data_IF_349077176954
#
_entry.id   IF_349077176954
#
_cell.length_a   1.000
_cell.length_b   1.000
_cell.length_c   1.000
_cell.angle_alpha   90.00
_cell.angle_beta   90.00
_cell.angle_gamma   90.00
#
_symmetry.space_group_name_H-M   'P 1'
#
loop_
_entity.id
_entity.type
_entity.pdbx_description
1 polymer ?
#
# COMPACT_ATOMS: atom_id res chain seq x y z
N UNK A 1 1.21 49.77 57.34
CA UNK A 1 -0.08 50.20 55.80
C UNK A 1 0.61 50.01 54.96
N UNK A 2 0.09 48.98 53.51
CA UNK A 2 0.37 48.21 52.63
C UNK A 2 1.32 49.37 51.68
N UNK A 3 2.22 49.35 51.39
CA UNK A 3 2.74 49.54 50.22
C UNK A 3 2.29 49.15 48.45
N UNK A 4 1.44 49.92 47.78
CA UNK A 4 0.81 49.46 46.82
C UNK A 4 2.02 49.01 45.53
N UNK A 5 2.64 48.14 45.08
CA UNK A 5 3.92 47.63 43.93
C UNK A 5 2.82 48.50 42.58
N UNK A 6 3.45 49.22 42.31
CA UNK A 6 2.66 49.73 40.36
C UNK A 6 3.79 49.36 39.90
N UNK A 7 3.36 48.52 38.64
CA UNK A 7 4.24 48.53 37.49
C UNK A 7 4.55 49.69 36.45
N UNK A 8 6.19 49.41 36.73
CA UNK A 8 6.99 51.04 35.72
C UNK A 8 7.48 50.23 34.48
N UNK A 9 6.71 50.81 33.53
CA UNK A 9 6.98 50.39 32.19
C UNK A 9 7.65 52.00 31.87
N UNK A 10 8.82 52.05 30.87
CA UNK A 10 9.28 52.80 29.85
C UNK A 10 8.20 53.30 28.48
N UNK A 11 7.77 54.13 29.16
CA UNK A 11 6.70 54.63 27.88
C UNK A 11 7.33 56.01 26.88
N UNK A 12 7.86 55.42 25.56
CA UNK A 12 8.49 56.36 24.25
C UNK A 12 7.32 56.43 23.27
N UNK A 13 7.17 57.50 22.86
CA UNK A 13 6.09 57.70 21.50
C UNK A 13 7.72 58.23 20.47
N UNK A 14 7.20 57.14 19.24
CA UNK A 14 8.22 57.48 18.07
C UNK A 14 7.01 57.47 16.88
N UNK A 15 7.62 58.34 16.17
CA UNK A 15 7.06 58.31 14.92
C UNK A 15 7.75 57.70 13.42
N UNK A 16 8.17 57.10 13.48
CA UNK A 16 8.90 56.38 12.30
C UNK A 16 7.98 56.53 11.01
N UNK A 17 9.04 57.41 9.64
CA UNK A 17 8.45 57.45 8.56
C UNK A 17 8.53 56.27 7.89
N UNK A 18 7.54 56.32 6.87
CA UNK A 18 7.46 54.99 6.17
C UNK A 18 8.69 54.80 4.91
N UNK A 19 9.50 54.25 4.68
CA UNK A 19 10.08 53.75 3.38
C UNK A 19 9.58 54.75 2.18
N UNK A 20 10.29 55.37 1.26
CA UNK A 20 9.88 55.99 0.08
C UNK A 20 9.28 54.95 -0.66
N UNK A 21 8.41 54.84 -1.23
CA UNK A 21 7.60 54.28 -2.61
C UNK A 21 8.21 54.77 -4.09
N UNK A 22 9.10 53.96 -4.40
CA UNK A 22 10.03 54.10 -5.80
C UNK A 22 9.07 53.66 -6.68
N UNK A 23 8.19 54.45 -7.42
CA UNK A 23 7.58 54.03 -9.07
C UNK A 23 8.34 53.94 -10.05
N UNK A 24 7.83 52.77 -10.50
CA UNK A 24 8.55 52.27 -11.96
C UNK A 24 8.57 53.88 -13.28
N UNK A 25 9.46 54.00 -14.00
CA UNK A 25 9.75 55.03 -14.97
C UNK A 25 8.98 54.81 -16.10
N UNK A 26 8.23 55.56 -16.45
CA UNK A 26 7.19 55.40 -17.72
C UNK A 26 8.70 55.89 -19.10
N UNK A 27 8.58 54.75 -20.31
CA UNK A 27 9.40 54.85 -21.43
C UNK A 27 8.44 55.69 -22.41
N UNK A 28 8.76 56.47 -23.73
CA UNK A 28 8.42 57.10 -24.69
C UNK A 28 8.18 56.15 -25.79
N UNK A 29 7.69 55.67 -25.53
CA UNK A 29 7.55 54.45 -27.25
C UNK A 29 7.45 55.19 -28.74
N UNK A 30 8.13 54.92 -29.40
CA UNK A 30 7.94 55.56 -30.71
C UNK A 30 8.01 54.41 -31.99
N UNK A 31 6.65 55.06 -32.69
CA UNK A 31 5.88 54.05 -33.22
C UNK A 31 7.03 54.03 -34.65
N UNK A 32 7.33 52.63 -35.10
CA UNK A 32 7.67 52.42 -36.68
C UNK A 32 7.19 52.76 -37.62
N UNK A 33 7.75 53.56 -38.64
CA UNK A 33 6.73 53.71 -39.76
C UNK A 33 6.24 53.39 -40.89
N UNK A 34 6.66 52.01 -40.74
CA UNK A 34 6.06 51.15 -41.37
C UNK A 34 4.49 50.41 -41.13
N UNK A 35 4.10 50.46 -39.86
CA UNK A 35 3.53 50.31 -38.77
C UNK A 35 2.10 51.98 -39.40
N UNK A 36 2.79 52.56 -39.80
CA UNK A 36 1.71 53.69 -39.85
C UNK A 36 0.47 53.86 -40.99
N UNK A 37 -0.34 53.88 -40.27
CA UNK A 37 -1.86 53.80 -41.32
C UNK A 37 -1.60 54.06 -43.04
N UNK A 38 -1.11 55.32 -43.42
CA UNK A 38 -0.36 55.43 -44.90
C UNK A 38 0.81 54.73 -45.95
N UNK A 39 1.03 54.07 -44.67
CA UNK A 39 2.31 52.92 -45.65
C UNK A 39 1.65 52.02 -46.73
N UNK A 40 2.80 51.95 -47.41
CA UNK A 40 2.35 51.59 -49.06
C UNK A 40 2.27 50.29 -48.70
N UNK A 41 3.06 49.24 -47.33
CA UNK A 41 3.28 48.37 -47.48
C UNK A 41 2.05 47.74 -47.22
N UNK A 42 1.37 48.22 -46.25
CA UNK A 42 -0.22 48.03 -45.94
C UNK A 42 -1.40 48.31 -46.68
N UNK A 43 -1.23 49.05 -47.90
CA UNK A 43 -2.26 49.28 -49.16
C UNK A 43 -1.46 47.97 -50.26
N UNK A 44 -0.61 47.57 -50.12
CA UNK A 44 0.12 47.02 -51.07
C UNK A 44 -0.75 45.15 -50.61
N UNK A 45 -0.91 45.42 -49.63
CA UNK A 45 -1.32 44.00 -49.21
C UNK A 45 -2.86 43.72 -49.02
N UNK A 46 -3.62 45.11 -48.75
CA UNK A 46 -5.04 45.40 -49.14
C UNK A 46 -5.64 44.90 -50.38
N UNK A 47 -4.50 45.65 -51.51
CA UNK A 47 -4.73 45.06 -52.75
C UNK A 47 -4.78 43.67 -53.65
N UNK A 48 -3.79 43.01 -52.81
CA UNK A 48 -3.78 41.79 -52.95
C UNK A 48 -5.33 40.72 -52.47
N UNK A 49 -5.61 41.44 -51.44
CA UNK A 49 -6.44 40.57 -50.60
C UNK A 49 -7.72 40.99 -51.07
N UNK A 50 -8.27 41.92 -51.71
CA UNK A 50 -9.24 42.56 -52.49
C UNK A 50 -9.60 42.16 -53.64
N UNK A 51 -8.46 42.04 -54.26
CA UNK A 51 -8.45 41.56 -56.28
C UNK A 51 -8.22 40.19 -56.65
N UNK A 52 -7.78 39.11 -55.36
CA UNK A 52 -8.19 37.36 -55.81
C UNK A 52 -9.20 37.53 -55.60
N UNK A 53 -10.24 38.04 -54.83
CA UNK A 53 -11.73 37.46 -54.58
C UNK A 53 -12.43 38.35 -56.30
N UNK A 54 -11.77 38.67 -56.88
CA UNK A 54 -12.12 39.31 -58.29
C UNK A 54 -11.94 37.69 -59.18
N UNK A 55 -10.57 37.40 -59.38
CA UNK A 55 -10.34 36.28 -60.06
C UNK A 55 -11.05 35.06 -60.04
N UNK A 56 -11.98 34.85 -58.81
CA UNK A 56 -12.60 33.72 -58.74
C UNK A 56 -13.67 33.61 -59.50
N UNK A 57 -14.49 34.81 -59.91
CA UNK A 57 -15.37 34.94 -60.88
C UNK A 57 -14.95 34.83 -62.09
N UNK A 58 -14.10 33.86 -62.78
CA UNK A 58 -13.85 33.65 -64.11
C UNK A 58 -14.70 33.62 -65.03
N UNK A 59 -15.22 33.53 -65.11
CA UNK A 59 -17.02 33.44 -65.96
C UNK A 59 -18.62 33.21 -65.08
N UNK A 60 -19.14 33.53 -65.66
CA UNK A 60 -20.88 33.76 -65.17
C UNK A 60 -21.42 32.21 -64.96
N UNK A 61 -20.87 31.04 -65.25
CA UNK A 61 -21.15 30.04 -64.97
C UNK A 61 -20.20 29.33 -64.07
N UNK A 62 -19.38 29.94 -63.20
CA UNK A 62 -18.60 29.65 -62.03
C UNK A 62 -17.33 28.43 -62.64
N UNK A 63 -17.36 28.26 -64.09
CA UNK A 63 -16.53 27.03 -64.41
C UNK A 63 -17.33 25.98 -64.76
N UNK A 64 -18.53 25.58 -64.40
CA UNK A 64 -18.95 24.51 -64.98
C UNK A 64 -20.15 24.90 -66.32
N UNK A 65 -19.85 24.96 -66.94
CA UNK A 65 -20.55 24.63 -68.06
C UNK A 65 -21.98 23.67 -68.18
N UNK A 66 -23.27 23.88 -68.03
CA UNK A 66 -24.41 23.25 -68.47
C UNK A 66 -24.84 22.54 -69.28
N UNK A 67 -23.99 21.81 -70.29
CA UNK A 67 -23.71 21.75 -71.65
C UNK A 67 -24.37 20.22 -72.19
N UNK A 68 -25.62 20.10 -72.20
CA UNK A 68 -26.52 18.91 -72.74
C UNK A 68 -26.23 18.01 -73.58
N UNK A 69 -25.09 18.70 -74.71
CA UNK A 69 -24.60 17.91 -75.99
C UNK A 69 -23.50 16.54 -75.24
N UNK A 70 -23.20 16.99 -74.17
CA UNK A 70 -22.56 16.37 -73.47
C UNK A 70 -22.99 15.03 -72.96
N UNK A 71 -24.08 15.04 -72.93
CA UNK A 71 -25.01 13.64 -72.60
C UNK A 71 -25.96 13.47 -73.69
N UNK A 72 -25.76 12.64 -74.91
CA UNK A 72 -26.18 12.00 -76.15
C UNK A 72 -27.58 11.62 -76.03
N UNK A 73 -27.81 11.08 -74.66
CA UNK A 73 -29.15 10.22 -74.78
C UNK A 73 -29.91 11.23 -73.93
N UNK A 74 -30.15 12.15 -73.74
CA UNK A 74 -30.79 13.33 -73.06
C UNK A 74 -32.25 13.84 -74.53
N UNK A 75 -31.47 13.63 -75.82
CA UNK A 75 -32.26 14.08 -76.96
C UNK A 75 -32.98 13.00 -77.45
N UNK A 76 -32.98 11.72 -76.83
CA UNK A 76 -33.74 10.36 -77.30
C UNK A 76 -34.89 10.26 -76.26
N UNK A 77 -35.82 10.62 -76.91
CA UNK A 77 -37.03 9.85 -75.95
C UNK A 77 -37.59 8.48 -75.66
N UNK A 78 -36.88 7.93 -76.31
CA UNK A 78 -37.10 6.37 -76.44
C UNK A 78 -35.77 5.57 -75.65
N UNK A 79 -35.02 6.14 -74.84
CA UNK A 79 -33.89 6.19 -73.75
C UNK A 79 -34.45 6.08 -72.74
N UNK A 80 -34.65 5.84 -71.60
CA UNK A 80 -33.92 6.46 -70.32
C UNK A 80 -32.57 7.03 -69.82
N UNK A 81 -32.99 8.19 -69.35
CA UNK A 81 -31.83 9.53 -69.21
C UNK A 81 -31.28 8.70 -68.06
N UNK A 82 -30.66 7.51 -67.57
CA UNK A 82 -29.85 6.77 -66.74
C UNK A 82 -28.31 7.57 -66.38
N UNK A 83 -27.51 9.18 -67.30
CA UNK A 83 -26.73 9.33 -66.72
C UNK A 83 -27.01 10.42 -66.00
N UNK A 84 -28.28 11.42 -66.10
CA UNK A 84 -28.54 12.26 -65.14
C UNK A 84 -29.58 11.96 -64.11
N UNK A 85 -29.49 10.82 -64.19
CA UNK A 85 -30.36 10.67 -62.55
C UNK A 85 -29.19 10.15 -62.14
N UNK A 86 -28.88 10.09 -60.56
CA UNK A 86 -28.19 10.15 -59.45
C UNK A 86 -27.73 8.23 -59.17
N UNK A 87 -26.59 8.35 -59.47
CA UNK A 87 -26.10 6.66 -59.02
C UNK A 87 -26.84 5.81 -58.11
N UNK A 88 -26.98 4.80 -57.92
CA UNK A 88 -27.96 4.19 -57.29
C UNK A 88 -27.28 4.06 -55.54
N UNK A 89 -28.40 3.76 -54.70
CA UNK A 89 -27.71 3.85 -53.18
C UNK A 89 -26.60 3.49 -52.39
N UNK A 90 -25.52 2.73 -53.31
CA UNK A 90 -24.43 2.33 -52.83
C UNK A 90 -22.91 2.65 -53.26
N UNK A 91 -22.95 4.22 -53.49
CA UNK A 91 -21.65 4.74 -53.62
C UNK A 91 -20.78 4.47 -53.19
N UNK A 92 -19.36 3.77 -53.26
CA UNK A 92 -18.33 4.38 -52.98
C UNK A 92 -17.89 5.47 -52.90
N UNK A 93 -17.69 6.44 -51.44
CA UNK A 93 -17.73 8.24 -52.18
C UNK A 93 -16.00 7.82 -51.43
N UNK A 94 -14.78 8.29 -52.43
CA UNK A 94 -13.83 9.00 -52.37
C UNK A 94 -13.86 9.56 -51.06
N UNK A 95 -12.31 9.32 -49.86
CA UNK A 95 -12.37 10.24 -48.43
C UNK A 95 -12.16 11.56 -48.96
N UNK A 96 -11.49 12.18 -49.59
CA UNK A 96 -11.62 13.54 -50.27
C UNK A 96 -12.90 14.25 -50.77
N UNK A 97 -13.57 13.54 -51.26
CA UNK A 97 -14.62 13.84 -51.74
C UNK A 97 -15.67 13.82 -50.30
N UNK A 98 -15.59 13.22 -49.50
CA UNK A 98 -15.87 13.07 -48.55
C UNK A 98 -15.95 14.16 -47.38
N UNK A 99 -14.86 14.97 -47.50
CA UNK A 99 -14.64 16.21 -46.96
C UNK A 99 -14.94 17.38 -47.88
N UNK A 100 -15.28 17.23 -48.87
CA UNK A 100 -16.20 18.39 -49.43
C UNK A 100 -17.81 18.77 -49.34
N UNK A 101 -18.26 17.16 -48.88
CA UNK A 101 -19.71 17.48 -48.44
C UNK A 101 -19.80 17.47 -47.20
N UNK A 102 -18.86 18.43 -46.15
CA UNK A 102 -18.87 18.86 -44.69
C UNK A 102 -19.75 20.08 -44.51
N UNK A 103 -20.33 20.35 -43.97
CA UNK A 103 -21.41 22.12 -44.12
C UNK A 103 -19.80 22.76 -43.55
N UNK A 104 -20.07 24.02 -43.94
CA UNK A 104 -19.03 24.97 -43.75
C UNK A 104 -19.47 25.07 -42.37
N UNK A 105 -18.28 25.17 -41.10
CA UNK A 105 -17.87 25.31 -39.68
C UNK A 105 -18.05 23.64 -38.97
N UNK A 106 -18.33 22.99 -39.74
CA UNK A 106 -17.89 21.64 -39.03
C UNK A 106 -16.24 21.15 -39.11
N UNK A 107 -15.48 22.25 -38.97
CA UNK A 107 -14.02 21.54 -39.28
C UNK A 107 -13.00 21.28 -38.23
N UNK A 108 -13.51 21.31 -36.96
CA UNK A 108 -12.81 20.68 -36.13
C UNK A 108 -13.72 19.99 -35.18
N UNK A 109 -13.24 18.40 -35.64
CA UNK A 109 -13.27 17.47 -34.67
C UNK A 109 -12.29 18.06 -33.45
N UNK A 110 -12.61 17.98 -32.26
CA UNK A 110 -12.41 18.65 -31.17
C UNK A 110 -11.18 17.49 -30.73
N UNK A 111 -9.75 18.04 -30.83
CA UNK A 111 -8.61 17.03 -30.71
C UNK A 111 -8.80 16.91 -29.33
N UNK A 112 -8.06 15.60 -29.22
CA UNK A 112 -8.11 15.39 -27.40
C UNK A 112 -6.88 16.60 -27.20
N UNK A 113 -7.58 17.15 -25.78
CA UNK A 113 -6.98 17.89 -25.18
C UNK A 113 -5.78 17.31 -24.77
N UNK A 114 -4.82 18.42 -24.94
CA UNK A 114 -3.32 17.87 -24.52
C UNK A 114 -3.32 17.68 -22.82
N UNK A 115 -2.77 16.65 -22.66
CA UNK A 115 -2.64 15.80 -21.15
C UNK A 115 -1.43 16.72 -20.28
N UNK A 116 -1.99 18.16 -19.75
CA UNK A 116 -0.98 18.69 -19.22
C UNK A 116 -0.93 19.10 -17.68
N UNK A 117 0.02 18.67 -17.26
CA UNK A 117 -0.03 18.35 -15.63
C UNK A 117 -0.50 18.97 -14.36
N UNK A 118 -1.00 20.53 -15.31
CA UNK A 118 -1.20 21.53 -14.47
C UNK A 118 -2.77 21.78 -14.69
N UNK A 119 -3.60 21.10 -15.40
CA UNK A 119 -4.74 21.28 -15.66
C UNK A 119 -5.29 19.61 -14.86
N UNK A 120 -5.82 20.07 -14.26
CA UNK A 120 -7.05 18.98 -13.40
C UNK A 120 -8.08 19.06 -14.26
N UNK A 121 -8.93 18.13 -14.23
CA UNK A 121 -10.16 18.18 -14.43
C UNK A 121 -10.96 18.19 -13.06
N UNK A 122 -12.13 19.27 -13.88
CA UNK A 122 -13.11 19.94 -12.81
C UNK A 122 -13.55 18.38 -12.28
N UNK A 123 -13.90 18.49 -10.87
CA UNK A 123 -14.55 17.12 -10.29
C UNK A 123 -16.19 18.22 -10.02
N UNK A 124 -16.88 17.29 -10.34
CA UNK A 124 -18.72 17.68 -10.53
C UNK A 124 -18.83 17.07 -8.58
N UNK A 125 -19.49 18.17 -8.36
CA UNK A 125 -19.96 17.68 -6.88
C UNK A 125 -21.24 15.96 -7.07
N UNK A 126 -20.74 15.06 -6.85
CA UNK A 126 -21.43 13.87 -6.65
C UNK A 126 -21.81 13.76 -5.36
N UNK A 127 -23.14 13.45 -5.22
CA UNK A 127 -23.64 13.34 -3.86
C UNK A 127 -23.54 11.56 -2.99
N UNK A 128 -22.03 11.19 -3.66
CA UNK A 128 -21.56 10.09 -3.31
C UNK A 128 -20.61 10.11 -2.62
N UNK A 129 -19.74 11.52 -2.54
CA UNK A 129 -18.36 11.25 -2.04
C UNK A 129 -18.69 11.44 -0.60
N UNK A 130 -19.60 11.86 0.25
CA UNK A 130 -19.75 12.04 1.92
C UNK A 130 -20.35 10.66 2.17
N UNK A 131 -21.10 10.08 1.65
CA UNK A 131 -22.10 8.62 2.29
C UNK A 131 -21.33 7.39 1.80
N UNK A 132 -19.85 6.95 1.32
CA UNK A 132 -18.85 6.24 1.53
C UNK A 132 -18.70 5.39 3.05
N UNK A 133 -18.42 6.53 3.72
CA UNK A 133 -17.75 6.30 5.12
C UNK A 133 -19.60 6.19 6.45
N UNK A 134 -20.22 6.99 5.90
CA UNK A 134 -21.38 6.73 5.94
C UNK A 134 -22.68 5.64 5.90
N UNK A 135 -21.79 4.87 4.71
CA UNK A 135 -22.63 3.43 4.84
C UNK A 135 -21.93 2.62 5.19
N UNK A 136 -20.37 2.76 5.63
CA UNK A 136 -20.10 1.58 6.64
C UNK A 136 -20.90 1.29 7.57
N UNK A 137 -21.42 2.20 8.31
CA UNK A 137 -22.13 1.97 9.15
C UNK A 137 -23.67 2.06 8.66
N UNK A 138 -24.12 2.67 7.98
CA UNK A 138 -25.74 1.88 7.29
C UNK A 138 -25.99 0.42 6.68
N UNK A 139 -24.33 -0.06 5.77
CA UNK A 139 -24.28 -0.85 5.53
C UNK A 139 -24.58 -2.30 6.68
N UNK A 140 -24.58 -1.93 7.82
CA UNK A 140 -24.64 -2.82 9.11
C UNK A 140 -26.49 -2.34 9.37
N UNK A 141 -26.90 -1.53 8.59
CA UNK A 141 -28.62 -1.75 8.53
C UNK A 141 -29.11 -2.95 7.62
N UNK A 142 -28.39 -3.03 6.69
CA UNK A 142 -28.07 -4.13 5.72
C UNK A 142 -27.83 -5.56 6.18
N UNK A 143 -28.01 -5.95 7.66
CA UNK A 143 -28.10 -7.05 7.84
C UNK A 143 -29.24 -7.79 7.24
N UNK A 144 -28.80 -9.09 6.63
CA UNK A 144 -29.94 -9.35 6.73
C UNK A 144 -30.86 -9.73 8.34
N UNK A 145 -32.14 -10.00 8.68
CA UNK A 145 -32.55 -9.63 9.68
C UNK A 145 -31.91 -10.87 10.14
N UNK A 146 -31.14 -10.12 11.36
CA UNK A 146 -31.11 -10.97 12.23
C UNK A 146 -32.23 -11.53 13.05
N UNK A 147 -32.41 -12.35 12.17
CA UNK A 147 -33.59 -13.91 12.25
C UNK A 147 -32.49 -14.39 13.90
N UNK A 148 -33.11 -14.05 14.82
CA UNK A 148 -33.32 -13.97 16.82
C UNK A 148 -32.08 -15.45 16.22
N UNK A 149 -30.88 -15.54 15.80
CA UNK A 149 -30.10 -16.83 15.89
C UNK A 149 -30.57 -17.56 17.21
N UNK A 150 -31.41 -18.51 17.10
CA UNK A 150 -31.28 -19.51 18.39
C UNK A 150 -30.11 -19.73 18.83
N UNK A 151 -29.68 -18.92 19.68
CA UNK A 151 -28.47 -19.44 20.14
C UNK A 151 -28.40 -20.48 20.95
N UNK A 152 -28.98 -21.65 20.33
CA UNK A 152 -29.12 -23.29 20.67
C UNK A 152 -27.25 -23.34 20.19
N UNK A 153 -26.47 -24.62 20.68
CA UNK A 153 -25.72 -25.23 20.14
C UNK A 153 -25.48 -25.92 18.87
N UNK A 154 -26.93 -26.21 18.53
CA UNK A 154 -27.07 -26.57 17.22
C UNK A 154 -27.23 -25.68 16.28
N UNK A 155 -27.44 -24.44 16.14
CA UNK A 155 -27.59 -23.54 15.40
C UNK A 155 -26.04 -22.93 15.20
N UNK A 156 -25.41 -22.83 16.33
CA UNK A 156 -24.15 -22.48 16.47
C UNK A 156 -23.02 -23.22 15.80
N UNK A 157 -23.28 -24.49 15.82
CA UNK A 157 -22.46 -25.58 15.04
C UNK A 157 -22.69 -25.66 13.99
N UNK A 158 -23.93 -25.14 13.14
CA UNK A 158 -23.98 -25.30 11.89
C UNK A 158 -23.53 -24.28 11.36
N UNK A 159 -23.48 -22.81 11.81
CA UNK A 159 -23.43 -21.62 11.53
C UNK A 159 -21.50 -21.88 11.07
N UNK A 160 -20.50 -22.30 12.23
CA UNK A 160 -19.56 -23.16 12.09
C UNK A 160 -19.09 -23.97 11.43
N UNK A 161 -19.81 -24.96 11.07
CA UNK A 161 -19.78 -25.83 10.01
C UNK A 161 -19.76 -24.83 8.45
N UNK A 162 -20.42 -23.78 8.51
CA UNK A 162 -21.01 -23.07 7.05
C UNK A 162 -19.88 -22.46 6.93
N UNK A 163 -18.93 -22.03 7.90
CA UNK A 163 -17.73 -20.91 7.32
C UNK A 163 -16.77 -22.00 6.89
N UNK A 164 -16.56 -23.08 7.10
CA UNK A 164 -15.63 -23.80 6.82
C UNK A 164 -15.91 -24.45 5.60
N UNK A 165 -17.39 -25.15 5.24
CA UNK A 165 -18.14 -25.26 4.15
C UNK A 165 -17.76 -23.87 3.03
N UNK A 166 -17.82 -22.83 3.25
CA UNK A 166 -17.79 -21.60 2.55
C UNK A 166 -16.09 -21.44 2.19
N UNK A 167 -15.65 -21.61 3.11
CA UNK A 167 -13.87 -20.80 3.22
C UNK A 167 -13.53 -22.02 2.04
N UNK A 168 -13.40 -23.31 1.98
CA UNK A 168 -12.94 -24.56 1.43
C UNK A 168 -13.68 -24.20 -0.10
N UNK A 169 -15.13 -24.00 -0.24
CA UNK A 169 -15.52 -23.90 -1.62
C UNK A 169 -14.93 -22.40 -2.69
N UNK A 170 -14.22 -21.41 -1.67
CA UNK A 170 -13.56 -20.39 -2.16
C UNK A 170 -11.99 -19.89 -2.70
N UNK A 171 -11.56 -21.68 -1.85
CA UNK A 171 -9.93 -22.01 -1.68
C UNK A 171 -9.89 -22.69 -3.18
N UNK A 172 -10.97 -23.37 -3.10
CA UNK A 172 -11.06 -23.91 -4.65
C UNK A 172 -11.54 -23.51 -5.96
N UNK A 173 -11.92 -22.02 -5.68
CA UNK A 173 -12.50 -21.55 -7.14
C UNK A 173 -12.47 -20.02 -6.21
N UNK A 174 -11.12 -19.75 -6.73
CA UNK A 174 -10.52 -17.87 -6.59
C UNK A 174 -12.03 -17.10 -7.15
N UNK A 175 -12.70 -17.20 -8.41
CA UNK A 175 -13.80 -16.61 -8.84
C UNK A 175 -14.81 -16.01 -8.19
N UNK A 176 -15.03 -17.00 -7.26
CA UNK A 176 -16.12 -16.39 -5.97
C UNK A 176 -16.17 -15.69 -5.01
N UNK A 177 -14.78 -15.67 -5.02
CA UNK A 177 -14.11 -14.45 -3.93
C UNK A 177 -14.63 -13.18 -4.76
N UNK A 178 -15.19 -11.81 -4.57
CA UNK A 178 -15.91 -10.61 -5.03
C UNK A 178 -15.61 -9.57 -3.65
N UNK A 179 -14.97 -8.55 -4.00
CA UNK A 179 -14.39 -7.81 -2.99
C UNK A 179 -16.18 -7.17 -2.64
N UNK A 180 -16.34 -6.99 -1.20
CA UNK A 180 -17.67 -6.50 -0.64
C UNK A 180 -17.98 -5.55 -1.84
N UNK A 181 -16.94 -4.03 -1.29
CA UNK A 181 -17.38 -2.68 -2.46
C UNK A 181 -16.75 -2.69 -3.71
N UNK A 182 -15.65 -3.37 -4.23
CA UNK A 182 -15.21 -3.32 -5.33
C UNK A 182 -15.49 -3.93 -6.06
N UNK A 183 -16.67 -4.63 -6.76
CA UNK A 183 -17.01 -5.83 -7.23
C UNK A 183 -16.19 -6.14 -8.63
N UNK A 184 -15.46 -5.55 -9.28
CA UNK A 184 -14.75 -5.39 -10.44
C UNK A 184 -12.83 -6.25 -9.93
N UNK A 185 -12.91 -6.08 -8.71
CA UNK A 185 -11.63 -6.52 -8.58
C UNK A 185 -11.39 -8.29 -8.02
N UNK A 186 -10.60 -8.72 -8.54
CA UNK A 186 -10.77 -10.40 -8.67
C UNK A 186 -9.40 -10.38 -7.43
N UNK A 187 -9.56 -11.60 -6.31
CA UNK A 187 -8.38 -12.05 -5.63
C UNK A 187 -6.89 -12.48 -6.50
N UNK A 188 -5.79 -11.96 -5.87
CA UNK A 188 -4.63 -12.65 -6.51
C UNK A 188 -4.18 -13.95 -6.03
N UNK A 189 -4.49 -14.05 -4.46
CA UNK A 189 -3.71 -15.11 -3.62
C UNK A 189 -4.73 -15.27 -2.63
N UNK A 190 -4.66 -16.41 -2.12
CA UNK A 190 -5.45 -16.28 -0.94
C UNK A 190 -4.88 -17.77 -0.19
N UNK A 191 -4.16 -17.33 1.17
CA UNK A 191 -4.09 -18.50 2.14
C UNK A 191 -5.05 -19.35 2.85
N UNK A 192 -4.83 -20.39 3.33
CA UNK A 192 -5.17 -20.83 4.49
C UNK A 192 -4.66 -21.12 5.46
N UNK A 193 -5.53 -20.51 6.39
CA UNK A 193 -5.15 -19.89 7.97
C UNK A 193 -5.48 -21.20 9.18
N UNK A 194 -4.19 -21.50 9.07
CA UNK A 194 -3.81 -23.17 9.73
C UNK A 194 -3.17 -22.70 10.99
N UNK A 195 -3.32 -23.31 12.29
CA UNK A 195 -2.53 -23.44 13.85
C UNK A 195 -0.94 -23.73 13.50
N UNK A 196 -0.26 -23.49 13.43
CA UNK A 196 0.86 -24.13 13.59
C UNK A 196 1.69 -25.37 14.66
N UNK A 197 1.02 -26.63 14.39
CA UNK A 197 0.96 -27.24 15.66
C UNK A 197 2.54 -27.94 15.88
N UNK A 198 4.00 -27.52 14.75
CA UNK A 198 4.99 -28.14 14.77
C UNK A 198 5.46 -26.79 15.99
N UNK A 199 5.22 -25.61 16.49
CA UNK A 199 5.57 -24.83 17.25
C UNK A 199 4.58 -24.57 18.25
N UNK A 200 3.89 -25.18 18.55
CA UNK A 200 3.32 -25.06 19.38
C UNK A 200 3.46 -25.31 20.99
N UNK A 201 4.77 -26.17 21.31
CA UNK A 201 6.11 -26.29 22.28
C UNK A 201 6.54 -25.20 22.99
N UNK A 202 6.44 -24.40 22.23
CA UNK A 202 6.79 -22.68 22.49
C UNK A 202 5.74 -21.63 22.74
N UNK A 203 5.84 -20.73 23.38
CA UNK A 203 5.36 -19.68 24.07
C UNK A 203 6.18 -18.69 23.23
N UNK A 204 5.02 -18.13 22.44
CA UNK A 204 5.20 -16.31 21.58
C UNK A 204 5.14 -15.26 22.47
N UNK A 205 6.27 -14.29 22.86
CA UNK A 205 5.76 -12.99 23.78
C UNK A 205 6.02 -11.61 22.50
N UNK A 206 5.16 -10.44 22.68
CA UNK A 206 5.53 -9.51 21.77
C UNK A 206 6.30 -8.61 22.68
N UNK A 207 7.38 -8.09 21.85
CA UNK A 207 8.64 -7.07 22.61
C UNK A 207 8.20 -5.94 22.21
N UNK A 208 7.85 -4.92 22.60
CA UNK A 208 7.71 -3.65 22.76
C UNK A 208 8.87 -2.36 23.33
N UNK A 209 10.25 -2.09 22.12
CA UNK A 209 10.80 -1.09 22.55
C UNK A 209 10.23 0.51 23.04
N UNK A 210 10.33 1.08 23.73
CA UNK A 210 10.07 2.03 24.06
C UNK A 210 11.00 3.56 24.00
N UNK A 211 10.64 4.78 23.80
CA UNK A 211 11.34 5.54 24.02
C UNK A 211 12.90 5.53 23.53
N UNK A 212 13.71 5.86 24.15
CA UNK A 212 15.16 5.82 24.43
C UNK A 212 15.60 4.38 23.76
N UNK A 213 14.86 3.16 24.42
CA UNK A 213 15.10 2.27 24.15
C UNK A 213 14.03 2.12 22.34
N UNK A 214 13.84 2.50 21.86
CA UNK A 214 13.78 2.29 20.25
C UNK A 214 14.91 2.23 19.50
N UNK A 215 14.96 0.74 18.92
CA UNK A 215 16.33 1.14 17.84
C UNK A 215 15.73 1.95 16.15
N UNK A 216 16.77 2.94 15.66
CA UNK A 216 16.65 3.17 14.96
C UNK A 216 15.90 2.51 13.81
N UNK A 217 14.79 2.48 12.64
CA UNK A 217 14.72 1.73 11.09
C UNK A 217 15.95 1.38 10.63
N UNK A 218 16.59 1.28 11.55
CA UNK A 218 18.20 1.03 10.42
C UNK A 218 18.43 -0.80 11.12
N UNK A 219 17.61 -0.72 12.09
CA UNK A 219 18.10 -2.18 12.77
C UNK A 219 16.73 -3.25 12.36
N UNK A 220 15.80 -3.11 11.60
CA UNK A 220 14.57 -3.96 11.21
C UNK A 220 15.26 -5.17 10.82
N UNK A 221 16.07 -4.38 9.49
CA UNK A 221 16.17 -5.32 8.59
C UNK A 221 17.59 -6.05 9.09
N UNK A 222 18.30 -6.04 10.03
CA UNK A 222 19.59 -6.27 10.07
C UNK A 222 19.30 -7.73 10.81
N UNK A 223 20.22 -8.62 10.15
CA UNK A 223 20.37 -10.15 10.45
C UNK A 223 20.58 -10.05 12.00
N UNK A 224 21.35 -9.61 12.66
CA UNK A 224 21.30 -9.59 14.20
C UNK A 224 20.53 -9.05 15.26
N UNK A 225 19.53 -8.43 14.53
CA UNK A 225 18.27 -8.08 15.40
C UNK A 225 17.16 -9.35 15.40
N UNK A 226 17.57 -9.70 13.84
CA UNK A 226 16.22 -11.31 13.82
C UNK A 226 17.17 -11.99 14.81
N UNK A 227 18.24 -12.49 15.20
CA UNK A 227 19.04 -13.85 15.77
C UNK A 227 18.84 -13.23 17.11
N UNK A 228 18.92 -11.95 17.34
CA UNK A 228 19.28 -11.23 19.07
C UNK A 228 18.77 -12.76 19.95
N UNK A 229 18.97 -11.90 21.34
CA UNK A 229 18.74 -12.70 22.86
C UNK A 229 18.27 -12.36 23.49
N UNK A 230 16.90 -12.02 23.88
CA UNK A 230 16.21 -11.07 25.19
C UNK A 230 16.32 -12.28 26.26
N UNK A 231 17.43 -12.02 27.16
CA UNK A 231 16.76 -12.68 29.01
C UNK A 231 16.51 -12.35 29.36
N UNK A 232 14.87 -12.58 30.09
CA UNK A 232 14.46 -11.80 31.62
C UNK A 232 15.56 -12.25 32.35
N UNK A 233 15.48 -11.18 33.18
CA UNK A 233 16.53 -11.24 34.48
C UNK A 233 15.23 -10.41 35.93
N UNK A 234 14.92 -11.31 36.45
CA UNK A 234 13.11 -11.57 38.03
C UNK A 234 14.27 -11.27 38.88
N UNK A 235 14.45 -10.40 39.75
CA UNK A 235 14.97 -10.13 41.21
C UNK A 235 14.02 -9.43 41.90
N UNK A 236 13.83 -10.15 43.07
CA UNK A 236 12.87 -9.93 44.51
C UNK A 236 12.61 -7.85 44.32
N UNK A 237 13.09 -7.20 43.62
CA UNK A 237 13.14 -5.79 43.94
C UNK A 237 13.29 -4.73 42.52
N UNK A 238 13.82 -5.65 41.30
CA UNK A 238 13.95 -5.12 40.17
C UNK A 238 13.85 -5.83 38.78
N UNK A 239 13.38 -6.05 38.10
CA UNK A 239 12.61 -6.86 36.40
C UNK A 239 13.73 -6.32 35.40
N UNK A 240 14.17 -6.59 34.35
CA UNK A 240 14.99 -6.28 33.25
C UNK A 240 15.44 -7.07 32.64
N UNK A 241 15.58 -6.98 31.73
CA UNK A 241 15.66 -7.75 30.06
C UNK A 241 16.99 -7.44 29.32
N UNK A 242 17.81 -8.20 29.42
CA UNK A 242 19.25 -7.99 28.81
C UNK A 242 19.56 -8.72 27.41
N UNK A 243 19.74 -7.41 26.31
CA UNK A 243 19.91 -7.90 24.91
C UNK A 243 21.00 -8.22 24.56
N UNK A 244 20.85 -8.75 24.03
CA UNK A 244 22.52 -10.03 23.67
C UNK A 244 22.71 -10.20 21.92
N UNK A 245 23.41 -9.61 21.47
CA UNK A 245 24.00 -10.04 19.62
C UNK A 245 25.27 -10.71 19.87
N UNK A 246 25.20 -10.84 18.10
CA UNK A 246 26.14 -11.50 17.71
C UNK A 246 26.54 -10.79 16.60
N UNK A 247 28.06 -11.00 15.95
CA UNK A 247 28.41 -10.66 15.00
C UNK A 247 27.55 -10.72 13.91
N UNK A 248 27.95 -9.81 12.36
CA UNK A 248 26.70 -10.08 11.50
C UNK A 248 27.21 -11.35 11.05
N UNK A 249 28.54 -11.64 10.58
CA UNK A 249 28.59 -13.31 9.86
C UNK A 249 28.28 -14.29 11.16
N UNK A 250 28.22 -14.43 11.91
CA UNK A 250 27.70 -15.33 13.04
C UNK A 250 26.08 -14.90 12.74
N UNK A 251 25.75 -13.99 12.95
CA UNK A 251 23.87 -13.83 12.42
C UNK A 251 23.75 -14.29 11.74
N UNK A 252 24.27 -14.21 10.46
CA UNK A 252 23.95 -14.89 9.13
C UNK A 252 23.86 -16.25 8.94
N UNK A 253 24.79 -17.48 9.58
CA UNK A 253 24.94 -18.65 9.71
C UNK A 253 24.00 -19.30 10.73
N UNK A 254 23.36 -18.51 12.19
CA UNK A 254 22.78 -19.18 12.87
C UNK A 254 21.32 -18.49 12.15
N UNK A 255 21.21 -17.65 11.42
CA UNK A 255 19.69 -16.80 10.88
C UNK A 255 19.30 -18.57 9.70
N UNK A 256 20.41 -18.85 9.00
CA UNK A 256 20.67 -19.71 7.68
C UNK A 256 20.32 -20.95 8.67
N UNK A 257 20.79 -21.55 9.73
CA UNK A 257 20.55 -23.07 10.39
C UNK A 257 19.59 -22.95 11.23
N UNK A 258 18.92 -21.74 11.86
CA UNK A 258 17.37 -21.61 11.81
C UNK A 258 16.39 -21.90 11.14
N UNK A 259 16.83 -21.30 9.68
CA UNK A 259 16.11 -20.95 8.75
C UNK A 259 15.77 -22.41 7.91
N UNK A 260 16.84 -23.45 7.88
CA UNK A 260 16.93 -24.52 7.25
C UNK A 260 15.66 -25.23 7.74
N UNK A 261 14.80 -25.88 6.54
CA UNK A 261 13.85 -27.00 6.74
C UNK A 261 14.40 -28.38 6.40
N UNK A 262 15.37 -28.84 6.53
CA UNK A 262 15.84 -29.89 6.08
C UNK A 262 15.76 -30.75 7.16
N UNK A 263 14.97 -32.30 6.89
CA UNK A 263 14.92 -32.74 8.28
C UNK A 263 15.72 -32.27 9.81
N UNK A 264 15.62 -32.24 10.67
CA UNK A 264 16.18 -32.60 11.87
C UNK A 264 16.33 -33.97 12.28
N UNK A 265 17.23 -35.04 12.03
CA UNK A 265 17.49 -36.39 12.30
C UNK A 265 17.73 -36.04 13.82
N UNK A 266 17.13 -36.60 14.96
CA UNK A 266 17.23 -36.50 16.42
C UNK A 266 19.00 -37.64 16.45
N UNK A 267 20.03 -36.76 16.81
CA UNK A 267 21.26 -37.01 16.83
C UNK A 267 21.22 -37.09 18.69
N UNK A 268 21.58 -38.35 19.00
CA UNK A 268 21.93 -38.74 20.51
C UNK A 268 23.13 -38.52 21.06
N UNK A 269 24.33 -39.25 20.06
CA UNK A 269 25.52 -39.08 20.24
C UNK A 269 25.87 -37.21 20.48
N UNK A 270 25.86 -36.84 21.62
CA UNK A 270 25.85 -35.29 21.82
C UNK A 270 27.61 -35.21 21.40
N UNK A 271 28.05 -34.76 20.70
CA UNK A 271 29.71 -34.89 20.50
C UNK A 271 29.76 -33.04 21.17
N UNK A 272 30.20 -33.15 22.41
CA UNK A 272 30.11 -31.88 23.23
C UNK A 272 30.90 -30.89 21.76
N UNK A 273 31.93 -31.31 20.90
CA UNK A 273 33.26 -30.45 20.37
C UNK A 273 32.63 -30.30 18.99
N UNK A 274 31.47 -30.98 18.78
CA UNK A 274 31.60 -31.17 17.07
C UNK A 274 30.35 -30.40 17.06
N UNK A 275 30.56 -28.80 16.58
CA UNK A 275 29.51 -27.56 16.35
C UNK A 275 30.20 -26.35 16.61
N UNK A 276 29.69 -25.41 15.72
CA UNK A 276 30.08 -24.11 15.69
C UNK A 276 29.38 -23.26 17.10
N UNK A 277 30.10 -22.93 17.71
CA UNK A 277 30.02 -22.03 18.85
C UNK A 277 29.92 -20.06 18.64
N UNK A 278 28.61 -20.28 18.85
CA UNK A 278 28.29 -18.36 18.81
C UNK A 278 28.24 -17.51 19.76
N UNK A 279 29.02 -16.60 19.74
CA UNK A 279 29.37 -15.58 21.12
C UNK A 279 27.96 -14.61 21.27
N UNK A 280 27.63 -14.53 22.27
CA UNK A 280 26.44 -13.51 21.93
C UNK A 280 27.06 -12.67 23.06
N UNK A 281 27.15 -11.48 23.06
CA UNK A 281 27.72 -9.94 23.70
C UNK A 281 26.54 -8.86 24.53
N UNK A 282 26.23 -8.79 25.33
CA UNK A 282 25.54 -7.63 26.24
C UNK A 282 25.94 -6.60 25.44
N UNK A 283 24.58 -5.72 25.05
CA UNK A 283 24.53 -4.81 24.32
C UNK A 283 23.81 -3.64 25.15
N UNK A 284 22.85 -3.92 25.69
CA UNK A 284 22.25 -3.31 26.45
C UNK A 284 21.20 -3.85 27.88
N UNK A 285 21.04 -3.32 29.01
CA UNK A 285 19.70 -3.81 29.73
C UNK A 285 18.68 -3.04 29.47
N UNK A 286 17.67 -3.38 29.70
CA UNK A 286 15.91 -2.83 29.46
C UNK A 286 15.08 -2.81 30.19
N UNK A 287 14.69 -1.89 30.79
CA UNK A 287 13.75 -2.28 32.48
C UNK A 287 12.70 -2.70 32.19
N UNK A 288 12.23 -3.85 32.47
CA UNK A 288 11.08 -4.58 31.69
C UNK A 288 9.61 -4.29 32.42
N UNK A 289 8.40 -4.03 31.71
CA UNK A 289 6.90 -4.13 32.33
C UNK A 289 6.32 -5.44 31.55
N UNK A 290 6.33 -6.58 31.84
CA UNK A 290 5.46 -7.21 31.74
C UNK A 290 3.99 -6.81 31.86
N UNK A 291 3.16 -7.09 30.62
CA UNK A 291 1.61 -6.80 30.71
C UNK A 291 1.14 -8.08 30.42
N UNK A 292 0.64 -8.26 30.93
CA UNK A 292 0.09 -9.76 31.48
C UNK A 292 -1.47 -9.57 30.14
N UNK A 293 -1.56 -10.45 29.30
CA UNK A 293 -2.59 -10.46 28.42
C UNK A 293 -3.85 -11.02 29.19
N UNK A 294 -4.55 -9.98 29.99
CA UNK A 294 -6.23 -10.92 30.23
C UNK A 294 -7.08 -11.16 29.51
N UNK A 295 -7.27 -12.78 29.09
CA UNK A 295 -8.42 -13.12 28.15
C UNK A 295 -8.13 -13.62 26.95
N UNK A 296 -8.51 -14.09 26.19
CA UNK A 296 -8.13 -15.17 25.09
C UNK A 296 -7.44 -14.60 24.49
N UNK A 297 -7.04 -15.21 22.94
CA UNK A 297 -6.20 -14.90 21.93
C UNK A 297 -5.93 -13.43 21.36
N UNK A 298 -5.66 -12.26 21.29
CA UNK A 298 -5.67 -11.31 21.07
C UNK A 298 -5.13 -10.74 20.06
N UNK A 299 -3.43 -11.64 19.96
CA UNK A 299 -2.63 -10.78 19.45
C UNK A 299 -2.04 -12.81 18.60
N UNK A 300 -1.92 -12.78 17.20
CA UNK A 300 -1.31 -13.94 16.48
C UNK A 300 -0.04 -13.61 15.92
N UNK A 301 1.29 -14.22 15.32
CA UNK A 301 1.95 -13.95 14.84
C UNK A 301 1.47 -15.03 13.73
N UNK A 302 1.76 -14.35 12.43
CA UNK A 302 1.86 -14.95 11.23
C UNK A 302 2.86 -15.50 10.67
N UNK A 303 2.91 -16.49 9.90
CA UNK A 303 4.38 -17.34 9.02
C UNK A 303 3.20 -17.76 7.92
N UNK A 304 3.85 -16.95 6.68
CA UNK A 304 3.70 -17.49 5.41
C UNK A 304 4.26 -18.35 4.75
N UNK A 305 4.15 -19.60 4.56
CA UNK A 305 4.53 -20.48 3.29
C UNK A 305 4.03 -20.11 2.05
N UNK A 306 4.85 -19.47 1.00
CA UNK A 306 4.75 -19.41 -0.36
C UNK A 306 4.48 -20.40 -1.18
N UNK A 307 4.95 -21.67 -1.03
CA UNK A 307 5.17 -23.01 -1.76
C UNK A 307 3.56 -23.85 -1.86
N UNK A 308 2.79 -23.41 -0.33
CA UNK A 308 1.52 -24.28 -0.14
C UNK A 308 0.91 -23.66 -0.05
N UNK A 309 1.01 -21.85 -0.37
CA UNK A 309 -0.06 -21.05 -0.02
C UNK A 309 -0.81 -20.97 1.59
N UNK A 310 -0.20 -21.74 2.69
CA UNK A 310 -0.88 -21.21 3.79
C UNK A 310 0.07 -20.58 4.77
N UNK A 311 -1.01 -20.08 5.78
CA UNK A 311 -0.55 -19.08 6.66
C UNK A 311 -0.81 -19.66 7.73
N UNK A 312 0.57 -20.10 8.66
CA UNK A 312 0.50 -20.86 10.17
C UNK A 312 0.37 -19.79 11.36
N UNK A 313 -0.65 -19.75 12.25
CA UNK A 313 -0.87 -18.97 13.02
C UNK A 313 -0.37 -19.41 14.55
N UNK A 314 0.43 -18.61 15.49
CA UNK A 314 0.81 -18.65 16.98
C UNK A 314 -0.06 -17.56 17.56
N UNK A 315 -0.28 -17.86 18.69
CA UNK A 315 -0.96 -17.27 19.65
C UNK A 315 0.62 -16.67 20.63
N UNK A 316 0.24 -15.05 20.65
CA UNK A 316 1.49 -14.78 21.29
C UNK A 316 0.68 -14.82 22.62
N UNK A 317 1.43 -15.05 23.88
CA UNK A 317 0.65 -15.19 25.06
C UNK A 317 0.98 -13.59 26.26
N UNK A 318 2.43 -13.29 25.91
CA UNK A 318 2.77 -12.41 26.80
C UNK A 318 2.67 -11.17 25.71
N UNK A 319 3.34 -9.72 26.04
CA UNK A 319 3.65 -8.96 26.06
C UNK A 319 4.61 -8.00 27.18
N UNK A 320 5.84 -7.59 26.25
CA UNK A 320 6.40 -6.92 27.15
C UNK A 320 7.11 -5.62 26.68
N UNK A 321 6.85 -4.78 27.26
CA UNK A 321 6.89 -3.05 27.00
C UNK A 321 8.91 -3.14 27.42
N UNK A 322 9.65 -2.72 27.06
CA UNK A 322 11.11 -2.56 27.28
C UNK A 322 11.41 -1.12 27.20
N UNK A 323 11.76 -0.17 28.31
CA UNK A 323 12.21 0.76 28.73
C UNK A 323 13.99 0.78 28.62
N UNK A 324 14.36 2.27 28.45
CA UNK A 324 16.03 2.47 29.05
C UNK A 324 16.33 1.80 30.54
N UNK A 325 17.12 0.75 30.73
CA UNK A 325 16.55 0.76 31.92
C UNK A 325 17.77 1.68 33.14
N UNK A 326 17.35 2.23 34.41
CA UNK A 326 18.17 3.13 35.12
C UNK A 326 18.28 2.54 36.54
N UNK A 327 19.52 2.27 36.75
CA UNK A 327 19.75 1.22 38.05
C UNK A 327 20.47 2.31 39.27
N UNK A 328 19.68 2.28 40.23
CA UNK A 328 19.90 2.84 41.53
C UNK A 328 21.28 2.26 42.11
N UNK A 329 22.39 3.35 43.06
CA UNK A 329 23.34 2.80 43.18
C UNK A 329 23.38 1.62 44.15
N UNK A 330 22.43 1.37 44.99
CA UNK A 330 22.22 0.43 45.88
C UNK A 330 22.14 -1.25 45.65
N UNK A 331 21.36 -0.95 44.42
CA UNK A 331 21.31 -2.10 43.20
C UNK A 331 21.73 -3.15 42.79
N UNK A 332 23.28 -1.95 42.63
CA UNK A 332 24.17 -2.20 41.65
C UNK A 332 25.54 -4.11 42.15
N UNK A 333 25.44 -4.04 42.97
CA UNK A 333 26.58 -5.28 43.64
C UNK A 333 25.64 -6.45 43.35
N UNK A 334 24.07 -6.66 43.43
CA UNK A 334 23.08 -7.06 43.45
C UNK A 334 23.00 -7.60 41.97
N UNK A 335 22.72 -6.85 40.63
CA UNK A 335 23.19 -7.00 39.66
C UNK A 335 24.07 -7.78 39.09
N UNK A 336 25.35 -6.97 39.54
CA UNK A 336 26.52 -7.56 39.27
C UNK A 336 26.67 -8.86 39.62
N UNK A 337 25.99 -10.15 40.47
CA UNK A 337 25.91 -10.84 40.50
C UNK A 337 25.56 -12.03 39.63
N UNK A 338 24.34 -11.27 38.95
CA UNK A 338 23.27 -12.48 38.22
C UNK A 338 23.59 -11.74 36.46
N UNK A 339 24.75 -10.99 36.34
CA UNK A 339 24.79 -10.37 35.25
C UNK A 339 25.89 -11.10 34.05
N UNK A 340 25.46 -11.04 32.99
CA UNK A 340 26.44 -12.04 32.44
C UNK A 340 26.76 -10.66 31.02
N UNK A 341 28.02 -10.65 30.95
CA UNK A 341 28.59 -10.18 29.66
C UNK A 341 28.52 -10.88 28.21
N UNK A 342 29.05 -12.41 28.19
CA UNK A 342 28.87 -12.93 27.25
C UNK A 342 28.36 -14.34 27.25
N UNK A 343 27.37 -14.64 26.44
CA UNK A 343 26.48 -16.34 26.64
C UNK A 343 27.16 -16.94 25.17
N UNK A 344 27.75 -17.74 25.02
CA UNK A 344 28.41 -18.60 24.33
C UNK A 344 27.64 -19.71 24.32
N UNK A 345 26.91 -19.99 22.66
CA UNK A 345 25.63 -20.71 22.01
C UNK A 345 25.77 -21.49 21.24
N UNK A 346 25.47 -22.62 21.31
CA UNK A 346 25.60 -23.75 20.25
C UNK A 346 24.15 -24.57 19.83
N UNK A 347 24.04 -23.94 18.03
CA UNK A 347 22.91 -24.46 18.05
C UNK A 347 23.05 -26.25 17.82
N UNK A 348 22.30 -26.92 18.04
CA UNK A 348 22.37 -28.73 17.85
C UNK A 348 20.99 -28.94 17.77
N UNK A 349 20.43 -29.82 17.07
CA UNK A 349 19.71 -30.66 16.94
C UNK A 349 18.68 -31.62 18.03
N UNK A 350 17.48 -31.48 18.21
CA UNK A 350 17.13 -32.27 19.53
C UNK A 350 17.67 -33.77 19.89
N UNK A 351 18.05 -34.28 20.62
CA UNK A 351 17.91 -35.77 21.56
C UNK A 351 16.37 -35.84 21.37
N UNK A 352 16.75 -37.28 21.02
CA UNK A 352 15.16 -38.17 21.30
C UNK A 352 14.53 -38.29 22.49
N UNK A 353 15.16 -37.69 23.83
CA UNK A 353 13.95 -37.41 24.91
C UNK A 353 13.80 -36.01 25.15
N UNK A 354 14.36 -35.38 24.52
CA UNK A 354 13.64 -34.36 23.75
C UNK A 354 12.99 -33.97 23.11
N UNK A 355 12.69 -34.26 22.04
CA UNK A 355 12.00 -34.38 20.78
C UNK A 355 10.52 -35.61 21.47
N UNK A 356 10.95 -36.38 22.18
CA UNK A 356 9.43 -36.47 23.07
C UNK A 356 8.99 -36.24 24.32
N UNK A 357 9.37 -35.13 24.64
CA UNK A 357 8.80 -34.12 25.63
C UNK A 357 8.06 -33.33 24.76
N UNK A 358 8.79 -32.87 24.18
CA UNK A 358 8.30 -31.98 23.02
C UNK A 358 6.76 -32.54 22.01
N UNK A 359 6.89 -33.55 21.79
CA UNK A 359 5.72 -34.32 20.88
C UNK A 359 4.53 -34.76 21.84
N UNK A 360 5.08 -34.56 23.16
CA UNK A 360 3.78 -34.97 24.67
C UNK A 360 3.59 -33.61 24.79
N UNK A 361 3.90 -32.43 25.01
CA UNK A 361 3.14 -30.95 24.68
C UNK A 361 2.44 -31.14 23.44
N UNK A 362 2.77 -31.28 22.23
CA UNK A 362 1.99 -30.63 20.60
C UNK A 362 0.87 -31.67 20.29
N UNK A 363 1.20 -33.21 21.73
CA UNK A 363 -0.15 -34.06 21.37
C UNK A 363 -0.95 -33.77 22.34
N UNK A 364 -1.06 -32.87 22.79
CA UNK A 364 -1.70 -32.20 23.97
C UNK A 364 -2.89 -30.99 22.94
N UNK A 365 -2.52 -30.63 21.95
CA UNK A 365 -3.15 -29.89 21.19
C UNK A 365 -3.67 -30.56 19.69
N UNK A 366 -2.63 -32.04 19.31
CA UNK A 366 -2.57 -32.31 17.91
C UNK A 366 -2.48 -33.63 18.35
N UNK A 367 -3.21 -34.62 18.88
CA UNK A 367 -3.03 -36.28 19.48
C UNK A 367 -3.09 -37.23 17.93
N UNK A 368 -3.46 -36.44 17.06
CA UNK A 368 -3.37 -37.52 15.50
C UNK A 368 -1.88 -37.60 14.88
N UNK A 369 -1.46 -36.27 14.95
CA UNK A 369 0.02 -35.91 14.00
C UNK A 369 1.17 -36.46 15.52
N UNK A 370 1.19 -36.67 16.39
CA UNK A 370 2.40 -36.61 17.91
C UNK A 370 1.79 -37.66 18.87
N UNK A 371 2.06 -38.74 18.85
CA UNK A 371 2.24 -39.68 19.83
C UNK A 371 2.76 -39.04 21.59
N UNK A 372 1.35 -39.28 22.17
CA UNK A 372 2.30 -39.05 23.97
C UNK A 372 2.98 -39.75 23.92
N UNK A 373 4.77 -39.74 24.49
CA UNK A 373 5.31 -40.76 24.73
C UNK A 373 5.28 -40.70 26.40
N UNK A 374 4.82 -41.87 26.93
CA UNK A 374 5.10 -41.62 28.92
C UNK A 374 7.04 -41.21 29.09
N UNK A 375 7.51 -40.35 29.17
CA UNK A 375 8.77 -40.08 29.58
C UNK A 375 8.67 -40.00 31.41
N UNK A 376 9.39 -41.01 31.92
CA UNK A 376 9.35 -41.39 32.75
C UNK A 376 10.32 -40.39 33.63
N UNK A 377 10.08 -39.83 34.76
CA UNK A 377 10.56 -38.63 34.92
C UNK A 377 11.71 -39.24 36.06
N UNK A 378 13.03 -39.48 35.77
CA UNK A 378 14.53 -39.03 36.28
C UNK A 378 14.58 -38.08 36.91
#
# INVERSE_FOLDING_TARGET
>A
MSKSQDYIARIRYQNDLPPPPLPPNLLNYKIPKDEEIGSSSLLSSLYRKENVNNLIKLNDDLGQSIDLIQVPDAFDRSKQDSKLYALSDNIKLHPNDRILLRDPGVDTVVGKQPNVAFLRRTEYIGSSRQNANATVQNSRLGSPQVSQDDNTPATQLRSIESTFTNSTKTLKNLTLLKHPLKKNLKAKKVWSLLPDTSRMDQSFSSIRMLGSASTSNRGTTSTEFHTSIFRPVELEQADWMSFYVTDEESSTSVKRTIDDLSENVPNDEIDENEGSRYKYLKKNDYDMKAIAVEGGIKDIALRFDHKENIAYYNPIQSKAELKRHRLHDSLKELVEQVDYDEVNLKIREPTNAELNSRNSIRHSHDPVNYEAVEVDAE
#
